data_IF_267680564200
#
_entry.id   IF_267680564200
#
_cell.length_a   1.000
_cell.length_b   1.000
_cell.length_c   1.000
_cell.angle_alpha   90.00
_cell.angle_beta   90.00
_cell.angle_gamma   90.00
#
_symmetry.space_group_name_H-M   'P 1'
#
loop_
_entity.id
_entity.type
_entity.pdbx_description
1 polymer ?
#
# COMPACT_ATOMS: atom_id res chain seq x y z
N UNK A 1 4.62 -9.71 10.43
CA UNK A 1 4.78 -10.53 9.00
C UNK A 1 4.40 -9.51 7.84
N UNK A 2 4.86 -8.63 6.79
CA UNK A 2 5.00 -7.92 5.86
C UNK A 2 5.48 -6.88 6.13
N UNK A 3 6.12 -5.88 5.34
CA UNK A 3 7.13 -4.44 5.00
C UNK A 3 6.56 -3.62 4.45
N UNK A 4 5.07 -3.70 3.94
CA UNK A 4 4.66 -2.69 3.46
C UNK A 4 3.94 -1.60 4.40
N UNK A 5 3.61 -0.27 3.65
CA UNK A 5 2.81 0.77 4.71
C UNK A 5 2.70 0.45 6.19
N UNK A 6 1.19 -0.43 5.84
CA UNK A 6 0.70 -0.60 7.28
C UNK A 6 1.98 -1.71 8.24
N UNK A 7 2.61 -2.27 7.94
CA UNK A 7 3.69 -3.17 8.36
C UNK A 7 4.29 -2.49 9.07
N UNK A 8 4.95 -1.57 8.47
CA UNK A 8 5.87 -0.56 8.74
C UNK A 8 5.65 0.38 10.30
N UNK A 9 4.26 0.94 9.97
CA UNK A 9 3.82 1.86 10.98
C UNK A 9 3.52 1.17 11.71
N UNK A 10 3.15 -0.35 12.37
CA UNK A 10 2.77 -1.17 12.87
C UNK A 10 4.35 -1.42 14.07
N UNK A 11 5.22 -1.60 13.21
CA UNK A 11 6.64 -2.44 13.80
C UNK A 11 6.91 -0.97 14.16
N UNK A 12 6.85 0.15 13.97
CA UNK A 12 7.33 1.58 14.47
C UNK A 12 6.55 1.68 15.49
N UNK A 13 4.75 1.46 15.64
CA UNK A 13 4.50 1.23 17.17
C UNK A 13 4.62 0.77 17.91
N UNK A 14 4.68 -0.77 17.91
CA UNK A 14 5.64 -1.91 18.64
C UNK A 14 6.56 -1.09 19.45
N UNK A 15 7.62 -0.89 18.66
CA UNK A 15 9.06 -0.22 18.99
C UNK A 15 9.05 0.42 20.00
N UNK A 16 8.04 1.61 19.80
CA UNK A 16 7.49 2.48 20.91
C UNK A 16 6.84 2.58 21.99
N UNK A 17 6.62 1.27 21.88
CA UNK A 17 6.48 0.51 23.82
C UNK A 17 6.85 -0.26 23.89
N UNK A 18 8.28 -0.02 23.45
CA UNK A 18 9.45 -1.04 23.97
C UNK A 18 9.48 -2.15 23.45
N UNK A 19 8.83 -2.84 22.55
CA UNK A 19 8.97 -4.48 22.49
C UNK A 19 10.31 -4.16 20.90
N UNK A 20 10.73 -5.38 21.83
CA UNK A 20 11.58 -6.15 20.34
C UNK A 20 11.32 -6.37 19.27
N UNK A 21 11.07 -5.71 17.93
CA UNK A 21 10.45 -5.75 16.64
C UNK A 21 11.37 -6.30 15.46
N UNK A 22 10.94 -7.71 15.32
CA UNK A 22 11.75 -8.03 13.28
C UNK A 22 10.09 -7.98 12.70
N UNK A 23 10.53 -7.51 11.39
CA UNK A 23 9.60 -7.43 10.39
C UNK A 23 10.19 -8.07 9.33
N UNK A 24 9.61 -9.72 9.05
CA UNK A 24 9.44 -10.71 7.88
C UNK A 24 8.92 -10.01 6.96
N UNK A 25 9.64 -10.00 5.74
CA UNK A 25 8.98 -9.08 4.59
C UNK A 25 9.25 -10.31 3.46
N UNK A 26 8.38 -10.62 1.71
CA UNK A 26 8.66 -11.62 1.17
C UNK A 26 9.73 -10.78 0.08
N UNK A 27 9.23 -9.31 -0.34
CA UNK A 27 10.41 -8.82 -1.03
C UNK A 27 11.42 -8.35 -0.62
N UNK A 28 12.65 -8.19 -1.47
CA UNK A 28 14.01 -7.47 -1.03
C UNK A 28 13.42 -6.29 -1.16
N UNK A 29 12.40 -5.62 -0.88
CA UNK A 29 12.33 -3.84 -0.61
C UNK A 29 11.69 -3.81 0.12
N UNK A 30 11.61 -3.13 0.94
CA UNK A 30 10.10 -2.57 1.61
C UNK A 30 9.46 -1.59 0.82
N UNK A 31 8.08 -1.49 1.44
CA UNK A 31 7.22 -0.35 0.87
C UNK A 31 7.41 -0.77 -0.75
N UNK A 32 7.50 -2.08 -1.43
CA UNK A 32 7.71 -1.97 -2.98
C UNK A 32 6.75 -1.87 -3.58
N UNK A 33 5.58 -0.93 -3.27
CA UNK A 33 4.30 -0.29 -3.87
C UNK A 33 4.42 1.11 -3.63
N UNK A 34 4.79 1.19 -2.95
CA UNK A 34 5.02 2.79 -2.65
C UNK A 34 6.10 3.29 -2.68
N UNK A 35 7.47 2.99 -2.82
CA UNK A 35 9.31 3.49 -3.24
C UNK A 35 9.85 2.62 -3.97
N UNK A 36 10.76 3.05 -4.65
CA UNK A 36 11.76 2.79 -5.70
C UNK A 36 12.62 1.98 -4.27
N UNK A 37 13.54 1.02 -4.97
CA UNK A 37 14.72 0.57 -3.85
C UNK A 37 15.59 1.87 -3.44
N UNK A 38 15.89 2.71 -3.98
CA UNK A 38 16.56 3.96 -3.49
C UNK A 38 15.90 4.40 -2.08
N UNK A 39 14.81 5.24 -2.11
CA UNK A 39 14.09 5.42 -0.93
C UNK A 39 13.99 4.47 -0.13
N UNK A 40 13.55 3.04 -0.23
CA UNK A 40 13.45 2.02 0.37
C UNK A 40 14.43 1.76 1.30
N UNK A 41 15.70 1.71 0.25
CA UNK A 41 17.18 1.44 1.25
C UNK A 41 17.25 2.47 2.10
N UNK A 42 16.91 3.74 2.39
CA UNK A 42 16.85 4.87 3.21
C UNK A 42 15.82 4.90 4.36
N UNK A 43 14.90 3.97 4.12
CA UNK A 43 13.82 4.11 4.80
C UNK A 43 14.60 2.82 5.96
N UNK A 44 14.72 1.73 4.92
CA UNK A 44 15.42 0.64 6.15
C UNK A 44 16.01 0.75 6.85
N UNK A 45 17.70 1.96 6.37
CA UNK A 45 18.48 1.94 7.11
C UNK A 45 18.31 3.10 8.38
N UNK A 46 17.03 3.92 8.06
CA UNK A 46 16.34 5.14 9.11
C UNK A 46 15.67 3.96 10.30
N UNK A 47 14.95 3.13 9.82
CA UNK A 47 14.30 2.56 10.81
C UNK A 47 15.23 1.27 11.78
N UNK A 48 16.28 0.42 11.15
CA UNK A 48 17.38 -0.18 11.54
C UNK A 48 17.95 0.91 12.71
N UNK A 49 18.63 1.90 12.20
CA UNK A 49 19.38 3.21 13.02
C UNK A 49 18.29 3.08 14.34
N UNK A 50 16.62 2.87 14.50
CA UNK A 50 15.76 3.32 15.56
C UNK A 50 15.60 1.80 16.39
N UNK A 51 16.28 1.25 15.88
CA UNK A 51 16.12 -0.96 16.34
C UNK A 51 15.49 -1.73 15.90
N UNK A 52 14.65 -1.30 14.71
CA UNK A 52 13.88 -2.57 14.11
C UNK A 52 14.82 -3.47 13.42
N UNK A 53 14.48 -4.51 13.16
CA UNK A 53 15.07 -5.65 12.60
C UNK A 53 14.53 -6.14 10.98
N UNK A 54 14.62 -6.44 10.24
CA UNK A 54 14.30 -6.53 9.23
C UNK A 54 14.87 -7.99 8.53
N UNK A 55 14.28 -9.01 8.26
CA UNK A 55 14.09 -10.08 7.04
C UNK A 55 13.18 -10.14 6.05
N UNK A 56 14.01 -9.52 4.59
CA UNK A 56 13.54 -9.19 3.57
C UNK A 56 13.88 -10.51 2.93
N UNK A 57 12.86 -10.90 1.68
CA UNK A 57 12.67 -12.42 1.05
C UNK A 57 12.57 -13.61 1.76
N UNK A 58 12.16 -13.28 3.31
CA UNK A 58 11.73 -13.75 4.12
C UNK A 58 9.87 -14.29 3.69
N UNK A 59 10.22 -15.59 3.23
CA UNK A 59 8.75 -16.46 3.04
C UNK A 59 8.12 -17.16 4.46
N UNK A 60 7.47 -16.71 5.26
CA UNK A 60 7.00 -17.25 6.62
C UNK A 60 6.02 -18.48 6.19
N UNK A 61 6.33 -19.52 6.73
CA UNK A 61 5.95 -20.95 6.35
C UNK A 61 4.73 -21.51 7.38
N UNK A 62 4.66 -21.01 8.67
CA UNK A 62 3.73 -21.18 9.96
C UNK A 62 4.30 -20.93 10.71
N UNK A 63 2.94 -20.10 11.72
CA UNK A 63 3.23 -19.54 12.78
C UNK A 63 2.76 -20.73 14.24
N UNK A 64 3.80 -20.59 14.63
CA UNK A 64 4.25 -21.34 15.97
C UNK A 64 3.35 -21.25 17.45
N UNK A 65 3.07 -22.24 17.43
CA UNK A 65 2.10 -21.99 18.97
C UNK A 65 0.64 -22.82 18.83
N UNK A 66 0.29 -23.35 19.65
CA UNK A 66 -1.21 -24.23 20.48
C UNK A 66 -2.09 -22.75 20.97
N UNK A 67 -1.86 -22.61 22.59
CA UNK A 67 -2.80 -21.42 23.02
C UNK A 67 -2.62 -20.09 22.73
N UNK A 68 -1.03 -19.80 22.38
CA UNK A 68 -0.36 -18.32 22.34
C UNK A 68 0.36 -18.85 21.77
N UNK A 69 0.98 -17.63 20.72
CA UNK A 69 2.23 -17.57 19.46
C UNK A 69 3.14 -17.49 20.82
N UNK A 70 4.51 -18.47 19.95
CA UNK A 70 5.60 -18.89 20.68
C UNK A 70 6.59 -18.70 19.35
N UNK A 71 6.90 -18.30 18.49
CA UNK A 71 7.36 -17.72 17.53
C UNK A 71 6.38 -17.75 15.80
N UNK A 72 7.39 -17.70 14.81
CA UNK A 72 7.18 -17.94 13.52
C UNK A 72 8.51 -18.60 12.70
N UNK A 73 7.92 -20.00 11.82
CA UNK A 73 9.56 -20.64 11.10
C UNK A 73 8.98 -20.29 9.63
N UNK A 74 9.74 -19.80 8.93
CA UNK A 74 10.38 -19.43 7.40
C UNK A 74 10.58 -21.00 6.93
N UNK A 75 10.23 -20.67 5.65
CA UNK A 75 10.72 -21.74 4.86
C UNK A 75 12.08 -22.42 4.78
N UNK A 76 13.18 -21.44 5.28
CA UNK A 76 14.44 -21.75 5.03
C UNK A 76 14.68 -22.59 6.09
N UNK A 77 14.00 -22.60 7.02
CA UNK A 77 13.98 -23.37 8.59
C UNK A 77 14.42 -22.84 9.45
N UNK A 78 15.02 -21.27 9.41
CA UNK A 78 14.63 -20.02 10.46
C UNK A 78 13.44 -20.29 11.53
N UNK A 79 13.77 -20.30 12.86
CA UNK A 79 12.92 -19.92 13.57
C UNK A 79 12.60 -19.13 14.73
N UNK A 80 11.91 -17.75 14.23
CA UNK A 80 11.78 -16.55 15.13
C UNK A 80 10.52 -16.76 16.22
N UNK A 81 11.69 -16.72 17.39
CA UNK A 81 10.79 -16.79 18.72
C UNK A 81 10.17 -15.33 19.08
N UNK A 82 8.18 -15.23 19.35
CA UNK A 82 8.06 -14.39 19.31
C UNK A 82 6.72 -14.20 20.43
N UNK A 83 5.94 -13.53 20.91
CA UNK A 83 5.10 -13.19 21.74
C UNK A 83 3.92 -12.42 21.40
N UNK A 84 4.19 -12.21 20.34
CA UNK A 84 3.32 -11.47 19.28
C UNK A 84 3.36 -11.63 17.96
N UNK A 85 2.59 -11.99 17.12
CA UNK A 85 2.76 -11.75 16.00
C UNK A 85 1.39 -11.05 15.28
N UNK A 86 2.26 -9.84 14.04
CA UNK A 86 1.23 -8.94 13.64
C UNK A 86 0.94 -9.29 11.99
N UNK A 87 0.23 -9.96 11.31
CA UNK A 87 0.23 -9.78 10.06
C UNK A 87 -0.16 -8.84 9.50
N UNK A 88 0.65 -8.07 8.59
CA UNK A 88 0.10 -7.01 7.74
C UNK A 88 0.48 -7.47 6.04
N UNK A 89 -0.58 -8.27 5.29
CA UNK A 89 0.22 -8.87 4.20
C UNK A 89 -0.31 -8.65 3.14
N UNK A 90 -0.93 -7.33 3.33
CA UNK A 90 -2.26 -6.44 2.23
C UNK A 90 -3.65 -6.86 2.65
N UNK A 91 -4.70 -6.52 1.74
CA UNK A 91 -6.30 -7.18 1.90
C UNK A 91 -6.41 -7.67 0.69
N UNK A 92 -7.78 -8.40 0.64
CA UNK A 92 -8.76 -9.11 -0.32
C UNK A 92 -10.13 -8.28 -0.37
N UNK A 93 -10.55 -7.75 -1.18
CA UNK A 93 -11.61 -7.12 -1.01
C UNK A 93 -13.07 -8.31 -0.82
N UNK A 94 -13.17 -8.29 -0.04
CA UNK A 94 -14.78 -9.19 0.65
C UNK A 94 -15.94 -9.27 -0.68
N UNK A 95 -15.92 -10.13 -1.66
CA UNK A 95 -16.79 -9.99 -2.44
C UNK A 95 -17.40 -11.40 -2.25
N UNK A 96 -17.85 -11.88 -0.97
CA UNK A 96 -19.01 -13.56 -1.00
C UNK A 96 -19.94 -13.06 -0.68
N UNK A 97 -20.97 -11.97 -0.34
CA UNK A 97 -22.19 -11.84 -0.91
C UNK A 97 -22.19 -11.05 -1.82
N UNK A 98 -21.66 -10.51 -2.78
CA UNK A 98 -21.58 -10.15 -4.10
C UNK A 98 -21.56 -11.34 -5.16
N UNK A 99 -21.14 -12.36 -5.05
CA UNK A 99 -20.85 -13.25 -5.85
C UNK A 99 -22.07 -14.30 -5.07
N UNK A 100 -22.31 -14.44 -3.57
CA UNK A 100 -23.77 -15.18 -3.66
C UNK A 100 -25.32 -14.68 -4.01
N UNK A 101 -24.96 -13.23 -4.52
CA UNK A 101 -26.20 -12.80 -5.08
C UNK A 101 -26.11 -12.25 -6.57
N UNK A 102 -25.11 -13.37 -7.02
CA UNK A 102 -24.76 -13.74 -8.69
C UNK A 102 -24.40 -12.21 -9.48
N UNK A 103 -24.24 -11.19 -8.65
CA UNK A 103 -23.25 -10.32 -8.97
C UNK A 103 -21.52 -10.35 -9.99
N UNK A 104 -21.40 -10.09 -10.88
CA UNK A 104 -20.20 -10.38 -11.70
C UNK A 104 -19.10 -9.72 -11.03
N UNK A 105 -17.64 -10.94 -10.54
CA UNK A 105 -16.77 -10.02 -9.60
C UNK A 105 -15.67 -10.86 -10.55
N UNK A 106 -14.45 -10.47 -10.20
CA UNK A 106 -13.10 -10.56 -10.05
C UNK A 106 -12.60 -10.62 -9.42
N UNK A 107 -11.63 -9.63 -8.85
CA UNK A 107 -10.42 -9.25 -7.22
C UNK A 107 -11.63 -8.43 -6.78
N UNK A 108 -12.29 -8.15 -7.51
CA UNK A 108 -13.74 -7.16 -6.55
C UNK A 108 -14.94 -7.09 -7.61
N UNK A 109 -16.23 -6.78 -6.77
CA UNK A 109 -16.96 -6.05 -7.68
C UNK A 109 -16.91 -5.31 -8.91
N UNK A 110 -17.04 -5.98 -9.84
CA UNK A 110 -16.79 -5.14 -10.99
C UNK A 110 -18.23 -3.88 -11.30
N UNK A 111 -17.69 -2.85 -12.03
CA UNK A 111 -18.45 -1.43 -11.66
C UNK A 111 -18.11 -0.94 -12.69
N UNK A 112 -19.13 0.00 -13.17
CA UNK A 112 -18.95 0.55 -14.82
C UNK A 112 -18.51 2.65 -13.92
N UNK A 113 -18.02 3.35 -14.51
CA UNK A 113 -18.39 4.51 -14.54
C UNK A 113 -18.78 5.25 -13.23
N UNK A 114 -20.16 4.92 -13.44
CA UNK A 114 -21.12 5.19 -12.26
C UNK A 114 -21.64 4.94 -11.61
N UNK A 115 -20.33 3.90 -10.80
CA UNK A 115 -20.20 2.58 -9.69
C UNK A 115 -21.27 1.80 -9.82
N UNK A 116 -21.84 1.39 -10.71
CA UNK A 116 -22.99 0.70 -11.38
C UNK A 116 -22.61 -0.63 -11.59
N UNK A 117 -23.08 -2.22 -10.84
CA UNK A 117 -22.44 -3.59 -11.06
C UNK A 117 -23.09 -3.43 -12.72
N UNK A 118 -22.89 -4.88 -12.52
CA UNK A 118 -23.68 -5.65 -14.15
C UNK A 118 -25.33 -5.59 -13.60
N UNK A 119 -25.85 -6.20 -12.86
CA UNK A 119 -27.39 -5.46 -12.64
C UNK A 119 -27.30 -4.10 -12.24
N UNK A 120 -28.24 -3.17 -13.12
CA UNK A 120 -28.51 -2.38 -13.28
C UNK A 120 -29.21 -1.87 -12.06
N UNK A 121 -29.99 -2.47 -10.71
CA UNK A 121 -30.56 -2.05 -9.48
C UNK A 121 -29.56 -2.14 -8.38
N UNK A 122 -28.41 -2.56 -8.56
CA UNK A 122 -27.33 -2.86 -7.78
C UNK A 122 -25.79 -1.77 -7.78
N UNK A 123 -25.46 -0.92 -6.86
CA UNK A 123 -24.19 0.01 -7.00
C UNK A 123 -23.49 -0.77 -6.14
N UNK A 124 -22.15 -0.57 -6.24
CA UNK A 124 -20.82 -0.68 -4.94
C UNK A 124 -20.14 0.01 -5.02
N UNK A 125 -19.79 0.39 -3.97
CA UNK A 125 -18.36 1.66 -3.56
C UNK A 125 -17.74 0.78 -2.43
N UNK A 126 -16.23 1.30 -2.23
CA UNK A 126 -15.39 1.53 -1.45
C UNK A 126 -14.30 -0.45 -1.66
N UNK A 127 -13.22 -0.59 -0.85
CA UNK A 127 -12.65 -1.02 -1.33
C UNK A 127 -13.23 -2.36 -1.58
N UNK A 128 -14.82 -3.59 -1.78
CA UNK A 128 -15.01 -4.10 -2.08
C UNK A 128 -15.10 -4.85 -3.92
N UNK A 129 -14.78 -3.22 -4.26
CA UNK A 129 -14.96 -2.87 -5.68
C UNK A 129 -13.81 -2.61 -6.53
N UNK A 130 -14.19 -3.43 -7.96
CA UNK A 130 -13.27 -3.80 -8.88
C UNK A 130 -13.96 -2.60 -10.36
N UNK A 131 -12.96 -1.40 -10.29
CA UNK A 131 -13.24 -0.33 -11.59
C UNK A 131 -11.67 -0.22 -12.54
N UNK A 132 -12.42 -0.46 -14.04
CA UNK A 132 -11.31 -0.66 -14.45
C UNK A 132 -10.37 -1.79 -14.58
N UNK A 133 -10.54 -2.59 -13.79
CA UNK A 133 -9.33 -3.45 -13.71
C UNK A 133 -8.37 -3.19 -12.20
N UNK A 134 -9.07 -2.30 -11.58
CA UNK A 134 -8.10 -1.61 -10.49
C UNK A 134 -9.25 -1.85 -9.14
N UNK A 135 -8.43 -2.17 -7.91
CA UNK A 135 -8.84 -2.06 -6.56
C UNK A 135 -8.02 -1.36 -5.53
N UNK A 136 -9.03 -0.67 -4.97
CA UNK A 136 -8.43 0.49 -3.77
C UNK A 136 -8.21 0.09 -2.48
N UNK A 137 -7.19 0.09 -1.66
CA UNK A 137 -7.21 -0.11 -0.70
C UNK A 137 -6.97 1.24 0.32
N UNK A 138 -7.43 2.59 -0.03
CA UNK A 138 -6.98 3.69 -0.02
C UNK A 138 -8.38 4.49 0.51
N UNK A 139 -8.60 5.56 1.38
CA UNK A 139 -9.63 5.58 1.56
C UNK A 139 -10.26 6.86 0.93
N UNK A 140 -9.17 7.64 0.07
CA UNK A 140 -9.31 8.79 -0.87
C UNK A 140 -10.31 8.40 -1.71
N UNK A 141 -9.93 7.18 -2.38
CA UNK A 141 -10.73 6.65 -3.64
C UNK A 141 -11.79 6.46 -3.71
N UNK A 142 -12.60 6.07 -2.25
CA UNK A 142 -13.63 5.29 -1.82
C UNK A 142 -14.71 6.39 -1.67
N UNK A 143 -13.94 7.81 -1.08
CA UNK A 143 -15.04 8.75 -1.27
C UNK A 143 -14.97 9.23 -2.52
N UNK A 144 -14.27 9.41 -3.23
CA UNK A 144 -14.95 9.98 -4.87
C UNK A 144 -15.51 9.15 -5.70
N UNK A 145 -15.34 7.59 -5.46
CA UNK A 145 -16.24 6.68 -5.28
C UNK A 145 -18.05 7.08 -5.37
N UNK A 146 -17.76 6.98 -4.06
CA UNK A 146 -18.89 7.21 -3.24
C UNK A 146 -19.79 8.58 -3.56
N UNK A 147 -19.00 9.59 -3.88
CA UNK A 147 -20.01 10.67 -5.03
C UNK A 147 -19.86 10.75 -5.74
N UNK A 148 -19.30 10.01 -6.77
CA UNK A 148 -20.05 9.59 -8.12
C UNK A 148 -21.05 9.04 -7.84
N UNK A 149 -21.17 7.67 -7.33
CA UNK A 149 -22.68 6.87 -6.70
C UNK A 149 -23.59 7.83 -6.68
N UNK A 150 -23.23 9.08 -5.36
CA UNK A 150 -24.82 9.54 -4.90
C UNK A 150 -25.11 10.33 -5.88
N UNK A 151 -24.14 10.92 -6.86
CA UNK A 151 -24.39 11.83 -8.01
C UNK A 151 -25.13 11.15 -8.92
N UNK A 152 -25.03 9.98 -9.51
CA UNK A 152 -25.56 9.03 -10.56
C UNK A 152 -27.31 8.44 -9.78
N UNK A 153 -27.39 8.32 -8.42
CA UNK A 153 -28.36 8.04 -7.98
C UNK A 153 -29.64 8.70 -7.65
N UNK A 154 -28.60 10.12 -7.01
CA UNK A 154 -30.11 11.17 -7.15
C UNK A 154 -30.54 11.87 -8.76
N UNK A 155 -29.65 11.59 -10.04
CA UNK A 155 -30.00 12.10 -10.92
C UNK A 155 -28.97 13.58 -10.96
N UNK A 156 -27.89 13.82 -10.03
CA UNK A 156 -27.67 14.56 -9.97
C UNK A 156 -26.23 15.24 -11.08
N UNK A 157 -26.26 15.89 -12.20
CA UNK A 157 -25.07 15.73 -12.79
C UNK A 157 -24.75 14.54 -14.03
N UNK A 158 -23.87 14.96 -14.39
CA UNK A 158 -22.77 13.92 -14.83
C UNK A 158 -21.80 13.28 -14.92
N UNK A 159 -21.44 12.83 -13.20
CA UNK A 159 -20.22 12.78 -12.62
C UNK A 159 -19.88 10.76 -13.48
N UNK A 160 -18.95 11.26 -14.21
CA UNK A 160 -18.31 9.79 -13.60
C UNK A 160 -16.66 9.70 -12.96
N UNK A 161 -16.50 8.53 -12.73
CA UNK A 161 -15.07 7.91 -11.86
C UNK A 161 -13.99 7.40 -13.39
N UNK A 162 -13.49 8.29 -12.79
CA UNK A 162 -12.50 7.92 -14.33
C UNK A 162 -10.92 7.17 -13.21
N UNK A 163 -11.07 6.79 -12.39
CA UNK A 163 -9.65 6.41 -11.34
C UNK A 163 -9.14 7.29 -10.38
N UNK A 164 -8.30 6.68 -9.44
CA UNK A 164 -8.03 8.13 -8.54
C UNK A 164 -6.44 7.39 -8.88
N UNK A 165 -5.69 8.92 -8.63
CA UNK A 165 -4.47 8.62 -8.38
C UNK A 165 -3.72 8.63 -7.14
N UNK A 166 -3.63 7.86 -6.88
CA UNK A 166 -3.06 7.40 -5.37
C UNK A 166 -2.00 8.25 -4.81
N UNK A 167 -1.61 8.34 -3.83
CA UNK A 167 -0.61 9.02 -3.14
C UNK A 167 -0.46 8.19 -1.31
N UNK A 168 0.93 8.36 -0.92
CA UNK A 168 0.91 7.91 0.28
C UNK A 168 1.78 8.44 0.99
N UNK A 169 1.56 8.95 2.59
CA UNK A 169 2.52 9.49 3.50
C UNK A 169 2.89 8.41 4.81
N UNK A 170 4.37 8.12 4.99
CA UNK A 170 4.23 7.25 6.17
C UNK A 170 4.05 8.23 7.11
N UNK A 171 3.53 7.38 8.15
CA UNK A 171 2.91 7.79 9.17
C UNK A 171 3.80 7.52 10.61
N UNK A 172 5.28 7.66 10.30
CA UNK A 172 6.46 7.31 11.46
C UNK A 172 6.96 8.53 11.61
N UNK A 173 7.10 9.10 12.63
CA UNK A 173 7.04 10.15 12.99
C UNK A 173 9.05 10.82 13.25
N UNK A 174 9.19 11.67 12.51
CA UNK A 174 10.81 11.62 11.88
C UNK A 174 11.22 10.66 11.13
N UNK A 175 10.26 10.70 9.83
CA UNK A 175 10.61 10.05 8.68
C UNK A 175 9.58 10.86 7.91
N UNK A 176 10.13 12.02 6.88
CA UNK A 176 9.21 12.23 5.87
C UNK A 176 9.34 11.76 4.78
N UNK A 177 7.77 10.85 3.67
CA UNK A 177 7.67 10.03 3.23
C UNK A 177 6.88 10.60 2.27
N UNK A 178 6.55 10.64 1.20
CA UNK A 178 5.56 10.87 0.14
C UNK A 178 5.83 10.23 -1.62
N UNK A 179 4.73 9.65 -1.83
CA UNK A 179 5.16 8.80 -2.76
C UNK A 179 3.55 9.12 -3.71
N UNK A 180 3.27 9.68 -5.31
CA UNK A 180 2.13 9.28 -5.49
C UNK A 180 2.59 9.09 -6.97
N UNK A 181 1.46 8.55 -8.05
CA UNK A 181 1.37 7.99 -9.02
C UNK A 181 2.17 6.70 -10.31
N UNK A 182 2.62 6.61 -10.73
CA UNK A 182 3.35 6.04 -11.54
C UNK A 182 5.03 6.47 -11.09
N UNK A 183 5.35 6.17 -10.01
CA UNK A 183 6.93 6.37 -9.55
C UNK A 183 7.68 5.15 -10.58
N UNK A 184 7.32 4.34 -10.55
CA UNK A 184 8.39 3.15 -11.81
C UNK A 184 8.77 3.26 -12.90
N UNK A 185 8.13 4.44 -13.88
CA UNK A 185 8.17 4.28 -15.07
C UNK A 185 7.87 3.34 -15.71
N UNK A 186 8.54 3.79 -16.99
CA UNK A 186 8.43 2.48 -17.89
C UNK A 186 9.57 2.92 -19.09
N UNK A 187 9.79 2.48 -20.09
CA UNK A 187 10.85 2.56 -21.68
C UNK A 187 10.69 3.98 -22.05
N UNK A 188 9.15 4.41 -21.87
CA UNK A 188 8.90 5.91 -22.56
C UNK A 188 9.03 6.97 -21.65
N UNK A 189 9.30 6.78 -20.19
CA UNK A 189 9.33 8.03 -19.36
C UNK A 189 10.75 8.28 -19.08
N UNK A 190 10.99 9.88 -18.52
CA UNK A 190 11.81 10.29 -17.90
C UNK A 190 12.11 10.21 -16.70
N UNK A 191 13.52 10.19 -16.04
CA UNK A 191 13.36 9.99 -14.59
C UNK A 191 14.31 11.54 -14.49
N UNK A 192 13.73 12.07 -13.16
CA UNK A 192 14.66 13.33 -12.49
C UNK A 192 15.07 12.77 -11.10
N UNK A 193 15.79 12.62 -10.85
CA UNK A 193 16.55 11.94 -9.54
C UNK A 193 17.23 13.29 -9.10
N UNK A 194 17.37 13.67 -7.70
CA UNK A 194 18.10 14.63 -6.92
C UNK A 194 18.47 13.06 -5.10
N UNK A 195 19.35 13.44 -5.20
CA UNK A 195 20.22 12.40 -3.85
C UNK A 195 21.26 13.54 -2.95
N UNK A 196 20.73 13.86 -1.89
CA UNK A 196 21.94 14.23 -1.16
C UNK A 196 21.82 13.12 -0.08
N UNK A 197 22.93 12.60 0.01
CA UNK A 197 23.22 11.45 0.87
C UNK A 197 23.80 12.32 2.58
N UNK A 198 24.05 13.34 2.50
CA UNK A 198 24.39 13.68 4.05
C UNK A 198 23.17 14.31 4.22
N UNK A 199 22.54 15.47 3.83
CA UNK A 199 21.30 15.80 3.95
C UNK A 199 20.03 14.43 4.26
N UNK A 200 20.07 13.32 3.72
CA UNK A 200 19.13 12.19 3.91
C UNK A 200 18.11 12.29 3.24
N UNK A 201 17.93 13.10 1.70
CA UNK A 201 17.56 13.49 1.18
C UNK A 201 17.41 12.74 0.08
N UNK A 202 16.31 12.10 -0.89
CA UNK A 202 15.78 11.73 -2.23
C UNK A 202 14.51 12.00 -2.78
N UNK A 203 14.81 12.67 -3.78
CA UNK A 203 13.75 12.96 -4.51
C UNK A 203 13.54 12.61 -6.13
N UNK A 204 12.64 11.89 -6.32
CA UNK A 204 12.50 11.19 -8.11
C UNK A 204 11.47 11.37 -8.13
N UNK A 205 11.40 12.17 -9.76
CA UNK A 205 10.03 12.78 -10.27
C UNK A 205 9.89 11.51 -11.77
N UNK A 206 9.15 11.27 -11.86
CA UNK A 206 8.56 10.37 -13.41
C UNK A 206 8.11 11.59 -14.59
N UNK A 207 8.47 11.49 -15.61
CA UNK A 207 7.69 12.13 -16.66
C UNK A 207 7.22 11.49 -17.67
N UNK A 208 5.79 11.48 -18.13
CA UNK A 208 5.30 11.30 -19.53
C UNK A 208 5.44 12.96 -20.10
N UNK A 209 5.58 12.60 -21.39
CA UNK A 209 5.11 13.99 -22.63
C UNK A 209 5.03 15.08 -21.89
N UNK A 210 6.49 15.58 -20.72
CA UNK A 210 6.31 16.84 -20.46
C UNK A 210 5.56 17.21 -19.42
N UNK A 211 4.92 15.66 -18.79
CA UNK A 211 4.08 16.09 -17.92
C UNK A 211 4.91 15.13 -16.27
N UNK A 212 4.49 15.21 -14.98
CA UNK A 212 4.88 14.40 -13.85
C UNK A 212 4.21 13.75 -13.87
N UNK A 213 4.30 12.21 -13.84
CA UNK A 213 3.17 11.30 -13.58
C UNK A 213 3.45 10.50 -12.23
N UNK A 214 4.64 10.49 -12.15
CA UNK A 214 4.87 9.59 -10.55
C UNK A 214 5.88 10.62 -9.75
N UNK A 215 5.89 10.49 -8.68
CA UNK A 215 7.35 11.31 -7.74
C UNK A 215 7.41 10.21 -6.24
N UNK A 216 8.61 10.03 -5.76
CA UNK A 216 8.96 9.53 -4.26
C UNK A 216 10.11 10.95 -4.23
N UNK A 217 9.46 11.13 -2.74
CA UNK A 217 10.10 11.77 -2.44
C UNK A 217 10.29 11.82 -0.81
N UNK A 218 11.79 11.27 -0.01
CA UNK A 218 11.75 10.90 1.12
C UNK A 218 13.08 11.88 1.59
N UNK A 219 12.60 12.70 3.48
CA UNK A 219 13.60 13.39 3.76
C UNK A 219 13.16 14.65 4.16
N UNK A 220 12.41 15.39 2.41
CA UNK A 220 12.20 16.55 2.08
C UNK A 220 10.61 15.94 1.12
N UNK A 221 9.80 16.76 2.01
CA UNK A 221 8.47 16.40 1.42
C UNK A 221 7.80 17.77 1.02
N UNK A 222 8.02 19.28 1.40
CA UNK A 222 7.69 20.21 0.54
C UNK A 222 6.77 19.98 -0.03
N UNK A 223 7.64 19.57 -1.27
CA UNK A 223 6.69 19.72 -2.71
C UNK A 223 5.53 18.18 -3.13
N UNK A 224 5.60 17.94 -2.06
CA UNK A 224 4.53 16.58 -1.56
C UNK A 224 3.15 16.74 -1.75
#
# INVERSE_FOLDING_TARGET
IGGGLLGVEAANGLMKQGMKVTVVHLPDVLMERQLDAPAAKMLKKSLEDRGLEFILGGVTEEIIGKQRVQGVRLKDGRELTADLVVMAVGIRPNIELAKKSGLYCERGVVVNDTMQSYDPSVYAVGECVQHRGQTYGLVAPLFEQARVCANHLAHYGISRYEGSITSTKLKVTGIDLFSAGNFTGNDTTEELVMQDAGAGVYKKLVLANNRVIGAVLYGDTIDG
#
